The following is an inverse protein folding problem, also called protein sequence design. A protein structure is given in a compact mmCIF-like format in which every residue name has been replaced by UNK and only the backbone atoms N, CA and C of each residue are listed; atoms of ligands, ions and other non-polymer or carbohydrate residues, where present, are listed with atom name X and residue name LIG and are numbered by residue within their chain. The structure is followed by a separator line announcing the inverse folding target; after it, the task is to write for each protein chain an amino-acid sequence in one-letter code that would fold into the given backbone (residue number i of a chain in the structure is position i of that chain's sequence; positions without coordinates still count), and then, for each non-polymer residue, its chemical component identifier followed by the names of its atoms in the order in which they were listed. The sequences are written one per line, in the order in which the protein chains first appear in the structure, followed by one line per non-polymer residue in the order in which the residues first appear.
data_IF_543197859912
#
_entry.id   IF_543197859912
#
_cell.length_a   1.000
_cell.length_b   1.000
_cell.length_c   1.000
_cell.angle_alpha   90.00
_cell.angle_beta   90.00
_cell.angle_gamma   90.00
#
_symmetry.space_group_name_H-M   'P 1'
#
loop_
_entity.id
_entity.type
_entity.pdbx_description
1 polymer ?
#
# COMPACT_ATOMS: atom_id res chain seq x y z
N UNK A 1 46.71 37.44 -3.15
CA UNK A 1 44.90 37.30 -3.22
C UNK A 1 45.03 35.49 -4.30
N UNK A 2 44.53 34.91 -3.82
CA UNK A 2 44.68 33.48 -5.00
C UNK A 2 44.54 32.39 -3.66
N UNK A 3 43.13 32.28 -3.00
CA UNK A 3 42.59 30.99 -2.31
C UNK A 3 41.34 30.91 -2.01
N UNK A 4 40.30 31.41 -2.36
CA UNK A 4 39.15 31.18 -2.52
C UNK A 4 38.25 31.15 -3.54
N UNK A 5 38.70 30.19 -4.92
CA UNK A 5 37.85 29.56 -5.69
C UNK A 5 38.30 28.05 -6.33
N UNK A 6 38.82 27.42 -5.41
CA UNK A 6 38.25 25.76 -5.52
C UNK A 6 37.16 26.09 -4.92
N UNK A 7 36.48 25.58 -5.67
CA UNK A 7 34.75 26.51 -6.06
C UNK A 7 33.95 24.80 -5.52
N UNK A 8 32.52 25.33 -5.44
CA UNK A 8 31.66 24.27 -5.04
C UNK A 8 31.25 23.03 -5.87
N UNK A 9 32.14 23.04 -6.90
CA UNK A 9 32.31 21.68 -7.54
C UNK A 9 32.92 20.61 -7.01
N UNK A 10 33.93 21.00 -6.15
CA UNK A 10 34.55 19.69 -5.29
C UNK A 10 33.89 19.16 -4.38
N UNK A 11 33.08 20.19 -3.82
CA UNK A 11 31.95 20.00 -2.82
C UNK A 11 30.67 19.14 -3.21
N UNK A 12 30.47 19.40 -4.10
CA UNK A 12 29.48 18.99 -5.33
C UNK A 12 29.47 17.24 -5.79
N UNK A 13 30.70 17.40 -6.57
CA UNK A 13 31.43 16.08 -6.61
C UNK A 13 31.74 15.00 -5.48
N UNK A 14 32.02 15.18 -3.93
CA UNK A 14 31.81 14.63 -2.96
C UNK A 14 30.38 14.25 -2.32
N UNK A 15 29.60 15.17 -2.71
CA UNK A 15 27.99 15.43 -2.05
C UNK A 15 27.54 13.46 -2.96
N UNK A 16 27.99 12.87 -4.10
CA UNK A 16 27.79 11.91 -5.16
C UNK A 16 28.60 11.09 -4.32
N UNK A 17 28.85 11.00 -3.37
CA UNK A 17 29.75 10.00 -2.43
C UNK A 17 29.28 9.41 -0.73
N UNK A 18 28.57 10.58 -0.82
CA UNK A 18 27.40 10.71 1.13
C UNK A 18 26.41 9.69 0.49
N UNK A 19 27.40 8.14 0.63
CA UNK A 19 26.39 7.00 1.08
C UNK A 19 25.91 7.03 2.36
N UNK A 20 24.82 7.04 3.35
CA UNK A 20 24.56 6.70 4.64
C UNK A 20 25.20 5.72 5.12
N UNK A 21 24.57 4.50 4.09
CA UNK A 21 25.63 3.39 4.70
C UNK A 21 26.57 3.21 4.84
N UNK A 22 27.90 3.72 4.21
CA UNK A 22 29.24 3.65 4.62
C UNK A 22 29.39 4.79 5.83
N UNK A 23 28.86 6.32 5.82
CA UNK A 23 28.32 6.55 7.34
C UNK A 23 27.74 6.31 8.62
N UNK A 24 26.79 5.07 8.14
CA UNK A 24 26.40 4.57 9.31
C UNK A 24 27.20 2.95 9.81
N UNK A 25 28.12 2.61 8.67
CA UNK A 25 28.60 1.10 8.69
C UNK A 25 27.29 0.11 8.27
N UNK A 26 26.24 0.36 7.28
CA UNK A 26 25.09 -0.26 6.54
C UNK A 26 25.92 -1.53 5.64
N UNK A 27 25.31 -2.68 6.27
CA UNK A 27 25.77 -3.10 4.68
C UNK A 27 24.64 -3.20 3.84
N UNK A 28 23.47 -3.18 4.32
CA UNK A 28 22.20 -2.83 2.96
C UNK A 28 21.40 -2.04 3.70
N UNK A 29 20.98 -1.46 2.77
CA UNK A 29 19.27 -0.50 3.26
C UNK A 29 18.75 -0.74 4.24
N UNK A 30 18.18 -0.34 5.58
CA UNK A 30 17.59 -1.01 6.50
C UNK A 30 16.12 -1.00 6.24
N UNK A 31 15.74 0.42 6.01
CA UNK A 31 14.07 0.58 5.48
C UNK A 31 13.50 0.01 4.60
N UNK A 32 14.16 -0.01 3.61
CA UNK A 32 13.66 -0.68 2.25
C UNK A 32 12.47 -1.21 2.10
N UNK A 33 11.61 -1.12 1.58
CA UNK A 33 10.56 -2.60 1.81
C UNK A 33 11.25 -3.76 1.02
N UNK A 34 11.86 -4.57 1.54
CA UNK A 34 12.45 -5.31 0.83
C UNK A 34 11.64 -7.07 1.47
N UNK A 35 10.71 -7.08 0.27
CA UNK A 35 10.42 -8.54 0.00
C UNK A 35 11.92 -9.92 0.17
N UNK A 36 12.60 -9.07 0.07
CA UNK A 36 14.13 -10.05 -0.53
C UNK A 36 15.02 -9.99 1.15
N UNK A 37 14.17 -10.18 2.54
CA UNK A 37 14.87 -10.51 3.83
C UNK A 37 14.63 -12.00 4.27
N UNK A 38 15.47 -12.84 4.07
CA UNK A 38 15.32 -14.33 4.34
C UNK A 38 14.16 -14.35 5.48
N UNK A 39 14.32 -13.67 6.74
CA UNK A 39 13.67 -13.44 7.92
C UNK A 39 12.94 -12.39 8.09
N UNK A 40 11.46 -11.69 8.21
CA UNK A 40 11.41 -10.63 8.70
C UNK A 40 10.99 -10.66 9.85
N UNK A 41 11.09 -9.43 10.68
CA UNK A 41 10.72 -9.02 12.33
C UNK A 41 9.64 -9.56 12.63
N UNK A 42 9.02 -10.73 13.23
CA UNK A 42 8.47 -11.15 14.36
C UNK A 42 7.86 -10.93 15.14
N UNK A 43 6.57 -9.93 15.17
CA UNK A 43 6.18 -9.52 16.31
C UNK A 43 4.93 -10.56 16.99
N UNK A 44 4.35 -10.72 18.25
CA UNK A 44 3.49 -11.74 19.08
C UNK A 44 2.31 -12.10 17.85
N UNK A 45 1.86 -11.19 17.22
CA UNK A 45 0.34 -11.19 16.40
C UNK A 45 0.93 -11.59 15.17
N UNK A 46 2.24 -11.34 14.58
CA UNK A 46 2.64 -12.01 13.40
C UNK A 46 2.50 -13.43 13.50
N UNK A 47 3.57 -14.02 14.95
CA UNK A 47 3.91 -14.98 15.19
C UNK A 47 2.85 -16.04 15.49
N UNK A 48 1.49 -15.67 16.22
CA UNK A 48 0.49 -16.28 15.84
C UNK A 48 -0.25 -16.51 15.58
N UNK A 49 -0.61 -15.80 13.80
CA UNK A 49 -1.38 -15.73 12.91
C UNK A 49 -0.64 -16.82 11.71
N UNK A 50 0.80 -16.58 11.80
CA UNK A 50 1.54 -17.73 11.12
C UNK A 50 1.48 -18.70 11.66
N UNK A 51 1.55 -19.68 13.20
CA UNK A 51 1.36 -20.81 13.77
C UNK A 51 -0.16 -21.27 13.28
N UNK A 52 -1.12 -20.31 13.17
CA UNK A 52 -2.51 -20.21 13.01
C UNK A 52 -2.69 -21.02 11.52
N UNK A 53 -2.30 -20.34 10.72
CA UNK A 53 -1.99 -20.95 9.19
C UNK A 53 -1.39 -22.57 9.25
N UNK A 54 -0.43 -22.33 9.76
CA UNK A 54 0.34 -23.75 9.65
C UNK A 54 -0.48 -24.82 10.16
N UNK A 55 -1.20 -24.07 11.23
CA UNK A 55 -2.12 -25.52 12.04
C UNK A 55 -3.05 -25.58 10.76
N UNK A 56 -3.80 -25.04 10.00
CA UNK A 56 -4.62 -25.11 9.07
C UNK A 56 -4.10 -25.91 7.76
N UNK A 57 -3.18 -25.54 7.49
CA UNK A 57 -2.61 -26.37 6.23
C UNK A 57 -1.75 -27.75 6.61
N UNK A 58 -1.38 -27.82 8.04
CA UNK A 58 -0.81 -28.97 8.64
C UNK A 58 -2.46 -30.04 8.58
N UNK A 59 -3.41 -29.52 8.77
CA UNK A 59 -4.76 -30.10 8.61
C UNK A 59 -5.46 -30.76 7.77
N UNK A 60 -6.44 -31.77 7.88
CA UNK A 60 -7.19 -32.51 7.17
C UNK A 60 -8.01 -31.41 5.97
N UNK A 61 -8.50 -30.59 6.68
CA UNK A 61 -9.33 -29.39 5.74
C UNK A 61 -8.45 -28.38 5.31
N UNK A 62 -9.36 -27.64 4.02
CA UNK A 62 -9.55 -26.35 3.38
C UNK A 62 -10.20 -25.18 4.73
N UNK A 63 -9.97 -24.20 3.86
CA UNK A 63 -10.86 -22.97 4.71
C UNK A 63 -10.76 -21.80 4.08
N UNK A 64 -11.42 -20.55 4.87
CA UNK A 64 -10.49 -19.30 4.71
C UNK A 64 -10.33 -18.66 5.84
N UNK A 65 -9.24 -18.27 5.52
CA UNK A 65 -8.32 -17.55 6.67
C UNK A 65 -8.45 -15.86 5.83
N UNK A 66 -9.15 -15.25 7.13
CA UNK A 66 -9.20 -13.56 7.12
C UNK A 66 -7.94 -12.72 7.37
N UNK A 67 -7.10 -12.09 7.05
CA UNK A 67 -6.25 -11.19 7.19
C UNK A 67 -6.25 -9.84 7.13
N UNK A 68 -6.97 -9.38 8.01
CA UNK A 68 -7.35 -7.44 7.98
C UNK A 68 -6.01 -6.84 8.63
N UNK A 69 -5.93 -5.34 8.24
CA UNK A 69 -5.29 -3.95 9.38
C UNK A 69 -5.39 -3.27 8.14
N UNK A 70 -4.81 -1.88 9.10
CA UNK A 70 -4.70 -0.75 8.22
C UNK A 70 -3.53 -0.76 7.03
N UNK A 71 -3.28 -0.08 6.22
CA UNK A 71 -2.65 0.46 5.30
C UNK A 71 -0.90 0.41 5.81
N UNK A 72 -0.13 -0.59 5.07
CA UNK A 72 1.20 -0.58 5.76
C UNK A 72 1.22 -1.67 7.53
N UNK A 73 0.75 -2.08 7.77
CA UNK A 73 0.32 -2.69 9.12
C UNK A 73 1.16 -4.33 8.46
N UNK A 74 1.84 -4.46 7.46
CA UNK A 74 2.81 -5.20 7.52
C UNK A 74 1.69 -7.27 7.08
N UNK A 75 0.60 -6.87 6.59
CA UNK A 75 0.17 -7.62 6.09
C UNK A 75 0.52 -8.47 4.85
N UNK A 76 1.00 -7.95 3.76
CA UNK A 76 1.51 -8.66 2.47
C UNK A 76 3.35 -9.24 3.15
N UNK A 77 4.02 -8.49 3.79
CA UNK A 77 4.80 -9.06 4.83
C UNK A 77 4.19 -10.41 5.39
N UNK A 78 3.26 -10.86 5.79
CA UNK A 78 3.02 -11.99 6.57
C UNK A 78 2.49 -12.78 5.56
N UNK A 79 1.87 -12.90 4.43
CA UNK A 79 1.82 -13.69 3.72
C UNK A 79 2.99 -14.07 3.18
N UNK A 80 3.57 -13.20 2.41
CA UNK A 80 4.91 -13.95 1.99
C UNK A 80 5.60 -14.66 2.25
N UNK A 81 6.06 -14.19 3.98
CA UNK A 81 6.53 -15.49 5.01
C UNK A 81 5.78 -16.28 5.27
N UNK A 82 5.00 -16.55 5.83
CA UNK A 82 3.87 -17.69 5.66
C UNK A 82 3.91 -18.62 4.50
N UNK A 83 3.51 -17.87 3.45
CA UNK A 83 3.97 -18.85 1.94
C UNK A 83 5.33 -19.28 2.03
N UNK A 84 6.17 -18.24 1.91
CA UNK A 84 7.73 -18.79 1.65
C UNK A 84 8.47 -19.99 2.43
N UNK A 85 7.77 -20.09 3.82
CA UNK A 85 8.17 -21.01 5.00
C UNK A 85 7.68 -22.27 4.44
N UNK A 86 6.25 -22.48 3.90
CA UNK A 86 5.53 -23.15 3.39
C UNK A 86 5.93 -23.84 1.86
N UNK A 87 6.65 -22.93 1.29
CA UNK A 87 6.79 -23.34 -0.24
C UNK A 87 7.31 -24.19 -0.44
N UNK A 88 7.61 -25.16 -0.46
CA UNK A 88 8.32 -26.15 -0.74
C UNK A 88 7.04 -27.83 -0.68
N UNK A 89 6.43 -27.54 -0.09
CA UNK A 89 5.18 -28.50 0.80
C UNK A 89 3.80 -27.64 -0.19
N UNK A 90 3.91 -26.40 -0.61
CA UNK A 90 2.67 -25.80 -1.37
C UNK A 90 2.29 -25.78 -2.59
N UNK A 91 1.29 -25.68 -3.19
CA UNK A 91 1.12 -24.86 -4.48
C UNK A 91 0.10 -23.43 -4.10
N UNK A 92 0.72 -21.89 -4.11
CA UNK A 92 0.35 -20.85 -4.44
C UNK A 92 0.28 -20.22 -5.60
N UNK A 93 -1.40 -19.57 -5.84
CA UNK A 93 -2.19 -18.66 -6.74
C UNK A 93 -2.32 -17.58 -5.65
N UNK A 94 -1.29 -16.30 -6.39
CA UNK A 94 -1.52 -14.73 -6.22
C UNK A 94 -2.95 -14.10 -6.62
N UNK A 95 -3.29 -13.45 -6.12
CA UNK A 95 -4.52 -12.48 -7.16
C UNK A 95 -4.20 -11.33 -6.26
N UNK A 96 -3.63 -10.07 -7.03
CA UNK A 96 -3.67 -9.04 -6.68
C UNK A 96 -4.28 -8.13 -7.18
N UNK A 97 -5.35 -8.34 -8.57
CA UNK A 97 -6.01 -7.13 -8.91
C UNK A 97 -7.46 -8.01 -8.51
N UNK A 98 -8.38 -7.06 -7.58
CA UNK A 98 -9.51 -7.62 -6.84
C UNK A 98 -11.00 -6.94 -7.37
N UNK A 99 -10.60 -5.83 -8.04
CA UNK A 99 -11.74 -5.41 -8.92
C UNK A 99 -12.12 -6.47 -10.37
N UNK A 100 -12.38 -7.53 -10.32
CA UNK A 100 -12.79 -8.46 -11.59
C UNK A 100 -14.23 -8.64 -11.53
N UNK A 101 -14.53 -8.62 -12.86
CA UNK A 101 -15.58 -9.63 -13.02
C UNK A 101 -15.64 -11.29 -12.96
N UNK A 102 -16.55 -12.14 -11.85
CA UNK A 102 -16.05 -13.59 -12.07
C UNK A 102 -15.56 -14.36 -12.94
N UNK A 103 -15.87 -14.03 -14.36
CA UNK A 103 -15.16 -14.90 -15.28
C UNK A 103 -13.09 -14.41 -15.78
N UNK A 104 -13.51 -13.17 -15.31
CA UNK A 104 -12.17 -12.72 -15.04
C UNK A 104 -10.96 -13.31 -14.29
N UNK A 105 -11.63 -13.42 -12.61
CA UNK A 105 -11.48 -14.40 -11.40
C UNK A 105 -10.67 -15.39 -11.77
N UNK A 106 -11.46 -16.55 -12.46
CA UNK A 106 -11.69 -17.92 -12.65
C UNK A 106 -10.92 -17.75 -13.79
N UNK A 107 -10.46 -17.24 -14.87
CA UNK A 107 -9.56 -16.99 -16.19
C UNK A 107 -8.08 -17.03 -15.19
N UNK A 108 -7.76 -15.79 -14.42
CA UNK A 108 -6.27 -15.47 -13.44
C UNK A 108 -6.22 -16.64 -12.58
N UNK A 109 -7.27 -16.96 -11.66
CA UNK A 109 -7.21 -18.24 -10.92
C UNK A 109 -6.48 -19.60 -11.81
N UNK A 110 -6.59 -19.95 -12.84
CA UNK A 110 -6.71 -20.80 -13.94
C UNK A 110 -5.03 -20.31 -14.61
N UNK A 111 -5.06 -19.16 -14.92
CA UNK A 111 -3.77 -19.03 -15.80
C UNK A 111 -2.49 -19.17 -14.36
N UNK A 112 -2.78 -18.80 -12.90
CA UNK A 112 -2.21 -19.09 -11.52
C UNK A 112 -1.64 -20.35 -11.42
N UNK A 113 -2.56 -21.38 -11.92
CA UNK A 113 -2.06 -22.98 -12.06
C UNK A 113 -1.62 -23.50 -13.03
N UNK A 114 -0.78 -22.63 -13.80
CA UNK A 114 -1.12 -22.96 -15.47
C UNK A 114 -1.20 -23.65 -15.91
N UNK A 115 -2.93 -23.42 -15.93
CA UNK A 115 -3.62 -24.08 -16.90
C UNK A 115 -4.46 -23.14 -18.10
N UNK A 116 -4.65 -23.31 -19.41
CA UNK A 116 -5.02 -22.51 -20.08
C UNK A 116 -6.69 -22.13 -20.08
N UNK A 117 -7.47 -20.90 -19.88
CA UNK A 117 -9.17 -21.06 -20.00
C UNK A 117 -9.45 -20.60 -21.45
N UNK A 118 -9.01 -20.42 -22.00
CA UNK A 118 -9.26 -20.09 -23.26
C UNK A 118 -10.48 -21.13 -23.83
N UNK A 119 -11.64 -20.65 -24.51
CA UNK A 119 -12.52 -21.28 -24.68
C UNK A 119 -13.65 -22.26 -23.64
N UNK A 120 -13.02 -21.91 -22.45
CA UNK A 120 -14.16 -22.64 -21.43
C UNK A 120 -14.97 -21.10 -20.90
N UNK A 121 -16.42 -22.14 -20.68
CA UNK A 121 -17.10 -21.44 -19.94
C UNK A 121 -17.09 -21.57 -18.47
N UNK A 122 -18.05 -20.82 -17.81
CA UNK A 122 -17.82 -20.84 -16.34
C UNK A 122 -17.52 -22.06 -15.52
N UNK A 123 -18.22 -23.10 -16.12
CA UNK A 123 -18.62 -24.03 -15.53
C UNK A 123 -17.27 -24.91 -15.68
N UNK A 124 -16.85 -25.03 -16.53
CA UNK A 124 -15.76 -25.84 -17.42
C UNK A 124 -14.26 -25.19 -16.32
N UNK A 125 -14.37 -23.88 -16.45
CA UNK A 125 -13.19 -23.16 -15.38
C UNK A 125 -13.31 -23.61 -13.95
N UNK A 126 -14.64 -23.42 -13.28
CA UNK A 126 -14.50 -24.47 -11.57
C UNK A 126 -14.43 -25.69 -11.73
N UNK A 127 -14.62 -26.88 -12.83
CA UNK A 127 -14.24 -28.10 -13.12
C UNK A 127 -12.74 -28.32 -13.02
N UNK A 128 -12.14 -27.05 -13.71
CA UNK A 128 -10.84 -27.42 -14.24
C UNK A 128 -9.88 -27.01 -12.61
N UNK A 129 -10.57 -25.95 -11.73
CA UNK A 129 -10.08 -25.56 -10.83
C UNK A 129 -9.61 -26.57 -10.00
N UNK A 130 -11.07 -26.99 -9.74
CA UNK A 130 -11.06 -28.05 -8.62
C UNK A 130 -10.53 -29.54 -8.87
N UNK A 131 -10.40 -29.77 -10.37
CA UNK A 131 -9.38 -30.89 -10.78
C UNK A 131 -8.12 -30.73 -10.09
N UNK A 132 -7.49 -29.34 -10.03
CA UNK A 132 -6.48 -29.58 -10.01
C UNK A 132 -5.91 -29.38 -8.10
N UNK A 133 -6.90 -28.45 -7.47
CA UNK A 133 -6.94 -28.72 -6.13
C UNK A 133 -7.07 -30.36 -5.27
N UNK A 134 -7.86 -31.06 -6.80
CA UNK A 134 -7.75 -32.42 -5.84
C UNK A 134 -6.49 -33.01 -6.08
N UNK A 135 -6.05 -32.66 -7.23
CA UNK A 135 -4.68 -33.66 -7.69
C UNK A 135 -3.71 -33.25 -6.44
N UNK A 136 -3.21 -31.94 -6.45
CA UNK A 136 -2.37 -31.03 -5.34
C UNK A 136 -2.79 -32.01 -3.96
N UNK A 137 -3.45 -31.85 -3.32
CA UNK A 137 -4.48 -32.57 -2.38
C UNK A 137 -3.85 -34.23 -1.91
N UNK A 138 -4.00 -34.89 -3.62
CA UNK A 138 -3.59 -36.17 -3.31
C UNK A 138 -1.81 -35.84 -3.35
N UNK A 139 -1.54 -35.29 -4.12
CA UNK A 139 -0.10 -35.09 -3.76
C UNK A 139 0.82 -34.53 -2.32
N UNK A 140 0.11 -34.34 -1.48
CA UNK A 140 -0.41 -34.15 -0.53
C UNK A 140 0.54 -32.47 -0.02
N UNK A 141 0.36 -31.65 -1.41
CA UNK A 141 0.77 -30.92 -1.24
C UNK A 141 -0.33 -29.29 -1.37
N UNK A 142 -1.02 -28.91 0.08
CA UNK A 142 -2.31 -28.36 0.16
C UNK A 142 -2.06 -27.00 -0.92
N UNK A 143 -3.22 -26.49 -1.76
CA UNK A 143 -3.28 -25.02 -2.80
C UNK A 143 -3.66 -23.98 -1.60
N UNK A 144 -2.57 -22.46 -2.05
CA UNK A 144 -2.80 -21.68 -0.94
C UNK A 144 -3.10 -20.53 -1.76
N UNK A 145 -5.05 -20.28 -2.29
CA UNK A 145 -5.06 -19.37 -3.24
C UNK A 145 -5.07 -17.75 -1.91
N UNK A 146 -4.01 -16.56 -2.33
CA UNK A 146 -3.93 -15.60 -1.61
C UNK A 146 -4.75 -14.85 -2.47
N UNK A 147 -5.72 -14.04 -2.06
CA UNK A 147 -5.96 -12.82 -2.06
C UNK A 147 -5.69 -11.46 -1.90
N UNK A 148 -5.21 -10.27 -2.15
CA UNK A 148 -4.95 -9.36 -1.37
C UNK A 148 -5.10 -8.39 -2.04
N UNK A 149 -5.86 -7.28 -0.98
CA UNK A 149 -6.95 -6.17 -1.15
C UNK A 149 -8.45 -6.74 -1.21
N UNK A 150 -8.78 -7.48 -0.49
CA UNK A 150 -10.09 -8.30 -0.72
C UNK A 150 -11.35 -7.60 -0.45
N UNK A 151 -11.16 -6.46 -0.20
CA UNK A 151 -12.17 -5.28 -0.20
C UNK A 151 -12.94 -5.18 -0.86
N UNK A 152 -11.83 -5.03 -2.39
CA UNK A 152 -12.38 -4.91 -3.53
C UNK A 152 -12.98 -5.71 -4.09
N UNK A 153 -12.95 -7.06 -3.61
CA UNK A 153 -13.54 -8.17 -4.46
C UNK A 153 -15.40 -7.31 -4.45
N UNK A 154 -16.18 -8.28 -5.88
CA UNK A 154 -17.45 -7.95 -6.00
C UNK A 154 -18.10 -9.26 -4.75
N UNK A 155 -19.11 -9.08 -4.85
CA UNK A 155 -19.94 -9.94 -3.76
C UNK A 155 -19.95 -11.48 -4.68
N UNK A 156 -20.26 -11.35 -5.27
CA UNK A 156 -20.56 -12.82 -6.69
C UNK A 156 -18.99 -13.51 -6.19
N UNK A 157 -17.98 -13.26 -6.38
CA UNK A 157 -16.81 -13.85 -5.97
C UNK A 157 -16.89 -14.38 -4.77
N UNK A 158 -17.60 -13.70 -3.74
CA UNK A 158 -17.27 -13.92 -2.12
C UNK A 158 -18.09 -15.35 -2.17
N UNK A 159 -19.14 -15.31 -2.71
CA UNK A 159 -20.67 -16.34 -3.22
C UNK A 159 -20.07 -17.54 -3.80
N UNK A 160 -18.72 -17.57 -4.77
CA UNK A 160 -18.43 -18.52 -5.04
C UNK A 160 -17.59 -19.10 -4.14
N UNK A 161 -16.90 -19.04 -3.46
CA UNK A 161 -15.97 -19.58 -2.19
C UNK A 161 -16.35 -20.55 -1.45
N UNK A 162 -17.56 -21.11 -1.28
CA UNK A 162 -18.18 -21.96 -0.37
C UNK A 162 -18.23 -23.39 -1.53
N UNK A 163 -18.69 -22.70 -3.13
CA UNK A 163 -18.15 -23.87 -4.02
C UNK A 163 -16.68 -24.26 -4.48
N UNK A 164 -15.87 -23.38 -3.76
CA UNK A 164 -14.25 -23.92 -4.42
C UNK A 164 -13.73 -24.15 -3.26
N UNK A 165 -14.11 -24.47 -2.27
CA UNK A 165 -13.63 -24.58 -0.53
C UNK A 165 -14.11 -26.00 -0.16
N UNK A 166 -15.72 -26.08 -0.50
CA UNK A 166 -16.61 -27.50 0.29
C UNK A 166 -16.34 -28.46 -0.99
N UNK A 167 -16.93 -29.42 -0.45
CA UNK A 167 -16.82 -30.79 -0.86
C UNK A 167 -18.01 -31.29 -1.03
N UNK A 168 -19.32 -31.64 -1.69
CA UNK A 168 -20.42 -32.28 -1.52
C UNK A 168 -20.13 -33.48 -1.12
N UNK A 169 -20.69 -34.09 -0.07
CA UNK A 169 -20.55 -34.98 1.06
C UNK A 169 -21.40 -36.38 -0.25
N UNK A 170 -21.63 -36.24 -0.93
CA UNK A 170 -22.01 -37.04 -2.65
C UNK A 170 -21.13 -37.77 -3.26
N UNK A 171 -19.62 -37.08 -3.39
CA UNK A 171 -18.32 -37.39 -3.98
C UNK A 171 -17.83 -38.80 -3.71
N UNK A 172 -18.47 -39.01 -2.62
CA UNK A 172 -17.67 -40.50 -1.77
C UNK A 172 -15.95 -40.14 -1.35
N UNK A 173 -15.61 -41.29 -0.83
CA UNK A 173 -14.42 -41.45 0.09
C UNK A 173 -13.11 -41.04 -0.70
N UNK A 174 -12.59 -40.15 -0.86
CA UNK A 174 -11.83 -39.66 -1.11
C UNK A 174 -11.18 -38.60 -0.75
N UNK A 175 -9.94 -38.27 -0.55
CA UNK A 175 -9.41 -37.10 0.39
C UNK A 175 -9.52 -35.89 0.43
N UNK A 176 -10.51 -35.12 1.33
CA UNK A 176 -10.67 -33.63 1.55
C UNK A 176 -9.68 -33.14 0.46
N UNK A 177 -10.51 -31.76 0.38
CA UNK A 177 -10.22 -31.13 -0.53
C UNK A 177 -9.08 -29.92 0.54
N UNK A 178 -7.56 -29.85 -0.14
CA UNK A 178 -6.78 -28.35 1.24
C UNK A 178 -6.80 -27.73 -0.17
N UNK A 179 -7.66 -26.59 -0.13
CA UNK A 179 -7.82 -25.25 -0.25
C UNK A 179 -8.05 -24.65 1.09
N UNK A 180 -6.70 -23.73 1.14
CA UNK A 180 -6.54 -22.74 1.70
C UNK A 180 -6.84 -21.06 1.03
N UNK A 181 -7.73 -20.65 1.56
CA UNK A 181 -8.31 -19.21 0.89
C UNK A 181 -7.74 -18.16 2.01
N UNK A 182 -6.55 -17.55 1.72
CA UNK A 182 -6.05 -16.16 2.41
C UNK A 182 -6.80 -15.07 1.88
N UNK A 183 -7.51 -14.54 2.71
CA UNK A 183 -8.43 -13.02 2.14
C UNK A 183 -7.69 -11.87 2.95
N UNK A 184 -6.53 -10.91 1.90
CA UNK A 184 -6.08 -10.05 2.75
C UNK A 184 -7.13 -8.47 2.67
N UNK A 185 -7.52 -8.23 3.58
CA UNK A 185 -8.88 -6.95 3.89
C UNK A 185 -7.46 -5.79 4.50
N UNK A 186 -8.25 -4.42 3.87
CA UNK A 186 -8.15 -3.16 4.98
C UNK A 186 -9.29 -3.24 5.69
N UNK A 187 -9.19 -1.70 6.76
CA UNK A 187 -10.26 -1.56 7.43
C UNK A 187 -11.96 -1.64 7.10
N UNK A 188 -12.36 -2.31 7.51
CA UNK A 188 -14.08 -2.62 6.89
C UNK A 188 -14.31 -3.86 6.49
N UNK A 189 -13.83 -4.35 6.29
CA UNK A 189 -13.93 -5.57 5.47
C UNK A 189 -14.45 -6.92 6.28
N UNK A 190 -14.04 -6.53 7.34
CA UNK A 190 -14.76 -7.55 8.37
C UNK A 190 -16.32 -7.03 8.72
N UNK A 191 -17.13 -6.15 8.12
CA UNK A 191 -18.00 -5.53 8.23
C UNK A 191 -19.25 -6.12 6.62
N UNK A 192 -18.09 -6.23 5.72
CA UNK A 192 -18.79 -7.08 4.32
C UNK A 192 -18.45 -8.48 4.74
N UNK A 193 -17.66 -9.00 5.08
CA UNK A 193 -17.71 -10.10 5.59
C UNK A 193 -19.34 -10.82 6.50
N UNK A 194 -19.26 -9.83 7.29
CA UNK A 194 -20.62 -9.86 8.17
C UNK A 194 -22.20 -9.88 7.72
N UNK A 195 -21.64 -9.93 6.60
CA UNK A 195 -23.26 -9.39 6.13
C UNK A 195 -24.34 -10.74 5.76
N UNK A 196 -25.36 -10.77 6.02
CA UNK A 196 -26.11 -12.17 5.82
C UNK A 196 -26.18 -12.46 4.71
N UNK A 197 -25.66 -11.72 3.92
CA UNK A 197 -26.18 -12.57 1.99
C UNK A 197 -24.60 -13.59 1.90
N UNK A 198 -23.76 -13.45 2.80
CA UNK A 198 -22.31 -13.87 2.70
C UNK A 198 -22.01 -15.46 4.54
N UNK A 199 -23.29 -15.31 4.75
CA UNK A 199 -23.26 -16.17 5.87
C UNK A 199 -22.19 -17.68 5.65
N UNK A 200 -23.03 -18.37 4.13
CA UNK A 200 -21.78 -19.32 3.81
C UNK A 200 -20.67 -19.33 3.62
N UNK A 201 -19.83 -17.69 3.41
CA UNK A 201 -18.78 -17.24 3.44
C UNK A 201 -17.96 -17.62 5.09
N UNK A 202 -18.93 -17.10 5.76
CA UNK A 202 -18.32 -16.63 7.32
C UNK A 202 -18.31 -18.20 8.11
N UNK A 203 -19.45 -19.41 7.25
CA UNK A 203 -18.52 -20.41 7.94
C UNK A 203 -17.97 -21.46 7.32
N UNK A 204 -17.35 -20.57 6.23
CA UNK A 204 -15.80 -21.32 5.75
C UNK A 204 -14.41 -20.52 6.89
N UNK A 205 -14.80 -19.10 7.66
CA UNK A 205 -13.28 -19.17 8.04
C UNK A 205 -13.31 -19.48 9.45
N UNK A 206 -11.88 -20.50 9.09
CA UNK A 206 -11.37 -20.72 9.86
C UNK A 206 -10.53 -19.87 11.49
N UNK A 207 -10.18 -18.91 11.11
CA UNK A 207 -10.11 -17.64 11.85
C UNK A 207 -9.52 -16.39 11.23
N UNK A 208 -10.00 -15.04 11.73
CA UNK A 208 -9.70 -14.04 11.30
C UNK A 208 -9.10 -13.32 12.56
N UNK A 209 -7.58 -12.38 11.82
CA UNK A 209 -6.84 -11.72 12.17
C UNK A 209 -6.47 -10.57 12.36
N UNK A 210 -6.57 -9.34 12.94
CA UNK A 210 -6.54 -8.31 12.61
C UNK A 210 -4.97 -7.49 13.16
N UNK A 211 -4.09 -7.28 11.97
CA UNK A 211 -2.65 -6.83 11.99
C UNK A 211 -2.60 -5.38 12.62
N UNK A 212 -2.46 -4.98 13.93
CA UNK A 212 -2.22 -3.44 14.65
C UNK A 212 -1.39 -2.83 13.80
N UNK A 213 -1.34 -1.75 14.03
CA UNK A 213 0.07 -0.86 14.00
C UNK A 213 0.94 -1.48 15.10
N UNK A 214 2.09 -1.72 14.95
CA UNK A 214 3.31 -1.77 16.48
C UNK A 214 3.28 -0.79 17.65
N UNK A 215 2.70 -1.26 18.51
CA UNK A 215 2.96 -0.92 20.02
C UNK A 215 4.42 0.29 19.76
N UNK A 216 4.79 0.87 20.84
CA UNK A 216 5.57 1.47 21.09
C UNK A 216 6.94 0.57 21.26
N UNK A 217 6.76 -0.50 22.19
CA UNK A 217 7.80 -1.42 22.23
C UNK A 217 8.28 -1.88 21.00
N UNK A 218 7.46 -2.34 20.16
CA UNK A 218 7.27 -3.26 19.01
C UNK A 218 7.89 -2.39 18.04
N UNK A 219 8.01 -1.58 17.96
CA UNK A 219 8.54 0.20 17.17
C UNK A 219 9.94 0.02 17.35
N UNK A 220 10.16 -0.01 18.69
CA UNK A 220 11.83 0.01 18.83
C UNK A 220 12.52 -1.26 18.45
N UNK A 221 11.88 -2.25 18.80
CA UNK A 221 12.41 -3.68 18.77
C UNK A 221 12.80 -3.42 17.02
N UNK A 222 11.40 -3.46 16.72
CA UNK A 222 11.72 -3.25 14.81
C UNK A 222 13.07 -2.22 14.55
N UNK A 223 12.51 -1.01 15.05
CA UNK A 223 14.11 -0.91 14.43
C UNK A 223 15.55 -0.80 14.72
N UNK A 224 15.39 -1.53 15.57
CA UNK A 224 16.83 -2.26 16.40
C UNK A 224 17.13 -3.79 15.44
N UNK A 225 16.01 -4.51 15.31
CA UNK A 225 16.22 -5.48 14.27
C UNK A 225 16.46 -5.63 12.71
N UNK A 226 15.95 -4.14 12.22
CA UNK A 226 16.25 -3.49 11.05
C UNK A 226 18.13 -2.87 10.74
N UNK A 227 18.15 -2.16 11.54
CA UNK A 227 19.57 -1.83 11.91
C UNK A 227 20.47 -2.41 12.14
N UNK A 228 20.56 -3.82 13.32
CA UNK A 228 21.49 -4.46 13.58
C UNK A 228 21.43 -6.12 13.10
N UNK A 229 20.52 -6.91 12.69
CA UNK A 229 20.09 -7.60 11.97
C UNK A 229 20.11 -7.38 10.38
N UNK A 230 19.10 -6.51 10.33
CA UNK A 230 19.45 -6.74 8.40
C UNK A 230 20.41 -6.01 7.77
N UNK A 231 20.78 -4.73 8.70
CA UNK A 231 21.61 -3.90 7.72
C UNK A 231 22.68 -4.02 8.37
N UNK A 232 23.15 -5.10 9.45
CA UNK A 232 24.11 -5.76 10.34
C UNK A 232 24.82 -4.31 10.49
N UNK A 233 24.75 -3.23 11.36
CA UNK A 233 25.39 -2.30 12.02
C UNK A 233 26.16 -2.50 13.41
N UNK A 234 27.31 -2.42 13.65
CA UNK A 234 27.86 -2.83 14.92
C UNK A 234 26.80 -2.04 15.85
N UNK A 235 26.07 -0.78 16.36
CA UNK A 235 25.48 -0.36 16.75
C UNK A 235 24.23 0.81 16.59
N UNK A 236 23.16 0.82 17.00
CA UNK A 236 22.29 1.40 16.36
C UNK A 236 22.59 3.11 16.10
N UNK A 237 22.41 3.72 15.40
CA UNK A 237 22.65 5.06 15.28
C UNK A 237 21.22 6.13 16.69
N UNK A 238 20.23 5.48 16.30
CA UNK A 238 18.92 5.51 16.59
C UNK A 238 18.70 5.71 18.11
N UNK A 239 18.63 6.38 19.32
CA UNK A 239 18.72 6.52 20.38
C UNK A 239 17.20 6.27 20.76
N UNK A 240 17.12 5.71 22.24
CA UNK A 240 15.39 5.35 22.77
C UNK A 240 14.81 6.44 22.54
N UNK A 241 15.47 7.66 23.19
CA UNK A 241 13.78 8.73 22.84
C UNK A 241 13.70 9.08 21.29
N UNK A 242 14.65 8.79 20.51
CA UNK A 242 14.30 9.09 19.01
C UNK A 242 13.23 7.99 17.87
N UNK A 243 13.41 6.31 18.58
CA UNK A 243 12.60 5.70 18.67
C UNK A 243 11.30 5.60 19.33
N UNK A 244 11.31 6.30 20.23
CA UNK A 244 9.52 6.58 21.04
C UNK A 244 9.31 7.96 20.12
N UNK A 245 10.15 9.00 19.91
CA UNK A 245 9.67 10.17 18.77
C UNK A 245 8.74 9.62 17.00
N UNK A 246 9.86 8.56 16.51
CA UNK A 246 9.45 8.09 15.26
C UNK A 246 8.17 6.78 15.94
N UNK A 247 7.91 6.45 17.00
CA UNK A 247 6.29 5.92 17.14
C UNK A 247 5.18 6.72 17.58
N UNK A 248 5.44 7.71 18.43
CA UNK A 248 4.68 8.91 18.17
C UNK A 248 4.19 9.64 17.06
N UNK A 249 5.15 9.15 16.19
CA UNK A 249 4.83 10.16 14.76
C UNK A 249 4.27 9.62 13.63
N UNK A 250 4.33 8.43 13.91
CA UNK A 250 3.75 7.23 13.02
C UNK A 250 2.60 6.61 13.12
N UNK A 251 2.69 6.46 14.46
CA UNK A 251 1.13 6.06 14.57
C UNK A 251 1.93 4.26 15.14
N UNK A 252 2.97 3.58 14.65
CA UNK A 252 3.35 2.22 15.01
C UNK A 252 3.23 1.37 12.90
N UNK A 253 3.08 2.71 12.48
CA UNK A 253 2.43 2.13 11.18
C UNK A 253 4.03 1.81 10.14
N UNK A 254 3.87 0.86 10.07
CA UNK A 254 5.46 -0.10 9.24
C UNK A 254 6.22 0.81 8.29
N UNK A 255 5.59 1.03 7.20
CA UNK A 255 5.49 1.88 5.71
C UNK A 255 6.07 3.25 6.39
N UNK A 256 5.53 4.07 7.57
CA UNK A 256 5.64 5.46 7.99
C UNK A 256 6.68 5.17 8.56
N UNK A 257 7.56 4.28 9.89
CA UNK A 257 8.25 4.19 10.18
C UNK A 257 9.37 3.59 9.34
N UNK A 258 9.09 2.93 8.12
CA UNK A 258 10.23 2.87 7.26
C UNK A 258 10.68 4.39 6.16
N UNK A 259 9.45 4.67 5.88
CA UNK A 259 9.57 6.46 5.59
C UNK A 259 10.39 7.28 5.88
N UNK A 260 9.49 7.37 7.36
CA UNK A 260 10.75 8.06 8.21
C UNK A 260 12.08 7.75 8.42
N UNK A 261 12.36 6.56 8.59
CA UNK A 261 14.05 6.50 9.15
C UNK A 261 14.71 6.58 8.06
N UNK A 262 14.64 6.24 7.01
CA UNK A 262 15.42 6.27 5.87
C UNK A 262 15.64 7.98 5.84
N UNK A 263 14.61 8.79 5.64
CA UNK A 263 14.58 10.20 5.74
C UNK A 263 15.76 10.83 6.76
N UNK A 264 15.36 10.16 7.69
CA UNK A 264 16.20 10.49 9.00
C UNK A 264 17.80 10.16 8.98
N UNK A 265 18.20 9.06 8.25
CA UNK A 265 19.41 8.39 8.34
C UNK A 265 20.32 9.36 7.14
N UNK A 266 19.47 9.25 6.31
CA UNK A 266 20.07 10.59 4.81
C UNK A 266 20.43 11.98 5.32
N UNK A 267 19.42 12.37 6.00
CA UNK A 267 19.61 13.79 6.72
C UNK A 267 20.83 14.18 7.74
N UNK A 268 20.48 12.49 9.07
CA UNK A 268 21.59 13.24 9.77
C UNK A 268 22.86 12.88 8.93
N UNK A 269 23.05 12.06 7.99
CA UNK A 269 24.52 11.75 7.37
C UNK A 269 24.96 13.20 6.69
N UNK A 270 23.84 13.67 5.99
CA UNK A 270 23.96 15.41 5.18
C UNK A 270 24.51 16.21 6.37
N UNK A 271 24.20 15.72 7.87
CA UNK A 271 24.76 16.91 8.77
C UNK A 271 26.17 16.44 9.63
N UNK A 272 26.16 15.13 9.32
CA UNK A 272 27.39 14.80 9.97
C UNK A 272 27.17 14.10 11.17
N UNK A 273 26.11 13.97 11.57
CA UNK A 273 25.45 13.40 12.88
C UNK A 273 25.60 12.00 12.60
N UNK A 274 26.40 11.26 13.78
CA UNK A 274 26.41 10.00 14.18
C UNK A 274 25.03 9.33 14.69
N UNK A 275 24.99 10.21 15.98
CA UNK A 275 23.52 9.69 16.88
C UNK A 275 22.22 10.49 16.79
N UNK A 276 21.47 9.73 16.07
CA UNK A 276 20.06 10.64 16.08
C UNK A 276 19.03 10.86 17.57
N UNK A 277 18.94 11.53 17.59
CA UNK A 277 17.89 12.14 18.41
C UNK A 277 16.27 12.46 18.42
N UNK A 278 15.76 13.03 19.51
CA UNK A 278 14.10 13.29 19.12
C UNK A 278 14.20 14.17 18.05
N UNK A 279 14.75 15.44 18.65
CA UNK A 279 15.01 16.76 17.74
C UNK A 279 14.75 16.54 16.56
N UNK A 280 16.30 15.61 16.17
CA UNK A 280 16.50 15.63 14.68
C UNK A 280 15.32 14.68 13.97
N UNK A 281 14.50 13.50 14.55
CA UNK A 281 13.57 12.88 14.23
C UNK A 281 12.16 14.13 13.88
N UNK A 282 12.09 14.95 14.88
CA UNK A 282 10.98 15.60 14.69
C UNK A 282 11.38 17.17 13.66
N UNK A 283 12.24 17.41 13.70
CA UNK A 283 12.51 18.67 12.28
C UNK A 283 12.57 17.67 11.08
N UNK A 284 13.30 16.63 11.16
CA UNK A 284 12.86 16.17 9.44
C UNK A 284 11.38 15.46 9.23
N UNK A 285 10.88 15.29 10.43
CA UNK A 285 9.58 15.00 10.27
C UNK A 285 8.64 16.03 9.60
N UNK A 286 8.70 17.18 10.26
CA UNK A 286 8.08 18.86 9.88
C UNK A 286 8.80 18.39 8.48
N UNK A 287 9.92 18.82 8.04
CA UNK A 287 10.29 19.14 6.06
C UNK A 287 9.33 18.34 5.59
N UNK A 288 9.09 16.78 5.79
CA UNK A 288 8.10 16.04 5.45
C UNK A 288 6.89 16.12 4.87
N UNK A 289 6.20 17.01 5.88
CA UNK A 289 4.61 18.11 5.80
C UNK A 289 4.26 16.81 5.63
N UNK A 290 4.31 15.63 6.59
CA UNK A 290 3.19 14.57 6.93
C UNK A 290 2.24 15.16 8.08
N UNK A 291 0.72 14.68 7.97
CA UNK A 291 -0.12 14.59 8.98
C UNK A 291 0.18 13.35 10.24
N UNK A 292 0.34 13.99 10.87
CA UNK A 292 0.40 12.54 11.75
C UNK A 292 -0.86 11.82 12.20
N UNK A 293 -1.22 10.81 12.07
CA UNK A 293 -2.13 10.32 12.32
C UNK A 293 -3.20 10.56 13.73
N UNK A 294 -4.33 11.35 13.69
CA UNK A 294 -5.03 12.00 13.83
C UNK A 294 -6.02 10.74 15.36
N UNK A 295 -5.37 10.76 16.31
CA UNK A 295 -6.03 9.68 17.29
C UNK A 295 -7.17 10.23 17.56
N UNK A 296 -8.62 9.05 16.99
CA UNK A 296 -10.07 9.23 16.82
C UNK A 296 -10.30 9.56 18.35
N UNK A 297 -10.35 11.20 19.18
CA UNK A 297 -11.10 11.26 20.19
C UNK A 297 -12.25 11.26 19.75
N UNK A 298 -12.89 10.41 20.74
CA UNK A 298 -14.75 10.56 21.33
C UNK A 298 -14.70 11.95 21.31
N UNK A 299 -15.97 12.60 20.70
CA UNK A 299 -16.62 13.74 21.17
C UNK A 299 -17.65 14.14 20.05
N UNK A 300 -18.97 13.63 20.09
CA UNK A 300 -19.99 14.01 20.43
C UNK A 300 -19.92 15.47 20.80
N UNK A 301 -20.14 16.18 19.95
CA UNK A 301 -21.15 17.65 20.25
C UNK A 301 -21.42 18.82 18.57
N UNK A 302 -22.24 19.48 18.52
CA UNK A 302 -23.20 19.98 17.41
C UNK A 302 -22.32 21.49 17.01
N UNK A 303 -22.51 21.54 16.22
CA UNK A 303 -21.34 23.04 14.97
C UNK A 303 -22.00 23.73 14.13
N UNK A 304 -22.78 24.02 14.03
CA UNK A 304 -23.18 24.59 12.54
C UNK A 304 -22.56 25.51 12.19
N UNK A 305 -22.20 25.45 11.01
CA UNK A 305 -21.73 26.58 10.05
C UNK A 305 -22.55 26.37 8.56
N UNK A 306 -23.25 26.81 8.07
CA UNK A 306 -23.70 27.12 6.58
C UNK A 306 -22.92 28.43 5.94
N UNK A 307 -22.42 27.96 4.76
CA UNK A 307 -22.22 28.80 3.46
C UNK A 307 -20.70 29.18 2.79
N UNK A 308 -20.73 27.92 1.73
CA UNK A 308 -20.49 28.36 0.23
C UNK A 308 -20.43 26.77 -0.31
N UNK A 309 -21.58 26.79 -1.64
CA UNK A 309 -21.76 26.04 -2.51
C UNK A 309 -20.52 25.73 -3.43
N UNK A 310 -19.35 24.49 -3.14
CA UNK A 310 -18.69 24.42 -4.41
C UNK A 310 -18.95 23.34 -5.12
N UNK A 311 -18.81 22.94 -6.28
CA UNK A 311 -19.02 22.09 -7.04
C UNK A 311 -17.18 20.99 -6.93
N UNK A 312 -17.43 19.78 -6.62
CA UNK A 312 -16.33 18.68 -6.84
C UNK A 312 -15.77 18.93 -8.15
N UNK A 313 -14.31 19.10 -7.63
CA UNK A 313 -13.61 19.05 -9.07
C UNK A 313 -12.70 18.20 -9.36
N UNK A 314 -12.37 17.77 -10.37
CA UNK A 314 -12.66 16.06 -10.74
C UNK A 314 -11.14 16.25 -11.30
N UNK A 315 -9.96 15.57 -11.27
CA UNK A 315 -8.70 15.58 -12.14
C UNK A 315 -8.26 14.24 -12.11
N UNK A 316 -8.36 13.74 -12.78
CA UNK A 316 -8.35 11.93 -13.48
C UNK A 316 -6.80 12.08 -14.08
N UNK A 317 -6.35 10.85 -13.13
CA UNK A 317 -4.84 11.24 -13.50
C UNK A 317 -4.48 9.36 -12.97
N UNK A 318 -4.08 8.72 -13.84
CA UNK A 318 -4.01 7.00 -13.35
C UNK A 318 -5.05 6.47 -13.25
N UNK A 319 -5.95 6.67 -14.26
CA UNK A 319 -7.65 6.07 -14.21
C UNK A 319 -8.01 5.43 -12.71
N UNK A 320 -8.04 6.60 -11.84
CA UNK A 320 -9.34 6.58 -10.69
C UNK A 320 -8.74 7.56 -9.58
N UNK A 321 -7.99 8.38 -9.95
CA UNK A 321 -8.04 9.19 -8.39
C UNK A 321 -8.45 10.65 -8.99
N UNK A 322 -9.70 10.89 -7.81
CA UNK A 322 -10.73 12.49 -8.00
C UNK A 322 -10.17 13.15 -6.98
N UNK A 323 -9.28 14.00 -6.84
CA UNK A 323 -8.79 15.04 -6.41
C UNK A 323 -9.81 15.76 -6.24
N UNK A 324 -10.21 16.12 -4.72
CA UNK A 324 -11.48 17.52 -4.68
C UNK A 324 -10.45 18.82 -4.46
N UNK A 325 -10.90 20.07 -5.43
CA UNK A 325 -10.25 21.14 -4.83
C UNK A 325 -11.04 21.86 -3.90
N UNK A 326 -10.46 21.69 -2.89
CA UNK A 326 -10.90 21.76 -1.09
C UNK A 326 -10.03 23.15 -0.96
N UNK A 327 -8.98 23.50 -1.66
CA UNK A 327 -8.37 24.28 -1.27
C UNK A 327 -7.77 25.78 -1.83
N UNK A 328 -7.49 26.83 -1.43
CA UNK A 328 -7.32 27.97 -2.76
C UNK A 328 -5.89 27.72 -3.42
N UNK A 329 -5.36 26.86 -3.41
CA UNK A 329 -4.29 26.64 -3.73
C UNK A 329 -3.95 24.94 -3.82
N UNK A 330 -3.70 24.26 -5.23
CA UNK A 330 -3.03 23.04 -5.16
C UNK A 330 -1.76 23.19 -5.82
N UNK A 331 -0.94 22.21 -5.24
CA UNK A 331 0.53 21.87 -6.15
C UNK A 331 0.45 20.54 -6.86
N UNK A 332 1.14 20.30 -8.17
CA UNK A 332 1.18 19.05 -9.12
C UNK A 332 2.66 19.34 -9.32
N UNK A 333 3.80 18.40 -8.80
CA UNK A 333 4.64 18.11 -9.17
C UNK A 333 5.30 16.46 -8.98
N UNK A 334 6.21 15.88 -9.17
CA UNK A 334 6.89 14.59 -8.65
C UNK A 334 7.12 14.40 -7.47
N UNK A 335 7.52 15.47 -6.47
CA UNK A 335 7.75 15.48 -5.14
C UNK A 335 6.68 15.08 -4.19
N UNK A 336 7.05 14.17 -3.38
CA UNK A 336 5.45 13.81 -2.55
C UNK A 336 4.64 14.59 -1.50
N UNK A 337 5.09 15.71 -1.63
CA UNK A 337 4.70 17.21 -1.05
C UNK A 337 3.89 18.15 -1.91
N UNK A 338 3.57 17.48 -2.95
CA UNK A 338 2.75 18.11 -4.08
C UNK A 338 1.38 17.46 -3.54
N UNK A 339 0.32 18.21 -3.64
CA UNK A 339 -1.36 17.95 -3.49
C UNK A 339 -1.30 17.00 -4.52
N UNK A 340 -0.80 17.16 -5.60
CA UNK A 340 -0.65 16.01 -6.80
C UNK A 340 0.83 15.41 -6.76
N UNK A 341 1.05 14.27 -6.49
CA UNK A 341 2.39 13.64 -6.93
C UNK A 341 2.13 12.75 -8.09
N UNK A 342 2.50 13.25 -8.82
CA UNK A 342 2.87 12.49 -10.28
C UNK A 342 3.94 11.64 -10.02
N UNK A 343 4.51 10.55 -10.36
CA UNK A 343 5.90 9.71 -9.79
C UNK A 343 6.85 9.42 -11.16
N UNK A 344 6.55 10.34 -12.17
CA UNK A 344 7.15 10.31 -12.99
C UNK A 344 9.11 11.01 -13.75
N UNK A 345 9.80 10.50 -13.67
CA UNK A 345 11.15 11.28 -13.42
C UNK A 345 11.11 12.35 -14.04
N UNK A 346 10.75 12.66 -15.60
CA UNK A 346 10.36 13.96 -16.22
C UNK A 346 9.95 15.16 -15.60
N UNK A 347 8.82 14.91 -14.78
CA UNK A 347 7.86 16.00 -13.85
C UNK A 347 9.19 16.70 -12.88
N UNK A 348 9.11 17.76 -13.09
CA UNK A 348 9.63 18.70 -11.95
C UNK A 348 9.05 18.27 -10.20
N UNK A 349 10.07 18.21 -9.64
CA UNK A 349 9.61 18.58 -8.45
C UNK A 349 8.55 18.85 -7.87
N UNK A 350 8.43 20.26 -8.19
CA UNK A 350 7.13 21.17 -7.91
C UNK A 350 7.16 21.54 -9.83
N UNK A 351 5.91 21.08 -10.29
CA UNK A 351 6.02 21.47 -11.48
C UNK A 351 4.96 22.39 -12.01
N UNK A 352 3.87 22.35 -11.16
CA UNK A 352 2.40 23.37 -11.52
C UNK A 352 1.86 23.66 -10.34
N UNK A 353 0.99 24.72 -10.14
CA UNK A 353 0.08 25.12 -9.19
C UNK A 353 -1.23 25.51 -9.75
N UNK A 354 -2.36 24.67 -9.20
CA UNK A 354 -3.24 25.10 -9.43
C UNK A 354 -4.35 26.42 -8.19
N UNK A 355 -4.48 27.69 -8.72
CA UNK A 355 -5.06 28.72 -8.03
C UNK A 355 -6.62 28.95 -8.12
N UNK A 356 -7.33 29.01 -7.45
CA UNK A 356 -8.64 29.50 -6.77
C UNK A 356 -8.60 30.92 -7.40
N UNK A 357 -9.28 31.84 -8.22
CA UNK A 357 -9.65 33.24 -8.38
C UNK A 357 -11.03 33.43 -8.17
N UNK A 358 -10.95 35.11 -8.51
CA UNK A 358 -12.57 35.46 -8.77
C UNK A 358 -13.19 34.94 -10.15
N UNK A 359 -12.04 35.01 -10.51
CA UNK A 359 -12.61 34.37 -12.27
C UNK A 359 -12.57 33.38 -12.60
N UNK A 360 -12.39 31.72 -11.66
CA UNK A 360 -12.48 30.03 -11.61
C UNK A 360 -11.06 30.08 -11.26
N UNK A 361 -10.90 28.81 -12.08
CA UNK A 361 -9.65 27.91 -11.51
C UNK A 361 -8.27 28.16 -12.83
N UNK A 362 -7.42 28.82 -12.15
CA UNK A 362 -6.11 28.93 -12.88
C UNK A 362 -4.53 27.90 -12.65
N UNK A 363 -4.09 27.38 -13.77
CA UNK A 363 -3.25 26.99 -13.87
C UNK A 363 -1.78 27.42 -14.13
N UNK A 364 -0.91 27.69 -13.31
CA UNK A 364 0.41 28.05 -13.38
C UNK A 364 1.55 27.43 -13.42
N UNK A 365 2.53 27.34 -14.09
CA UNK A 365 3.91 26.74 -14.36
C UNK A 365 4.94 27.14 -13.16
N UNK A 366 5.29 26.43 -12.76
CA UNK A 366 6.76 26.76 -11.41
C UNK A 366 8.28 26.61 -12.46
N UNK A 367 8.26 26.95 -13.48
CA UNK A 367 9.49 27.27 -14.09
C UNK A 367 9.94 25.49 -14.40
N UNK A 368 9.08 24.89 -14.98
CA UNK A 368 8.90 23.04 -14.78
C UNK A 368 10.73 22.75 -15.96
N UNK A 369 10.35 21.59 -16.35
CA UNK A 369 11.59 21.18 -16.94
C UNK A 369 10.95 21.35 -18.66
N UNK A 370 9.54 20.87 -18.35
CA UNK A 370 9.39 20.03 -19.75
C UNK A 370 7.94 20.83 -20.03
N UNK A 371 7.13 21.66 -18.87
CA UNK A 371 6.37 22.98 -19.04
C UNK A 371 4.93 22.17 -19.51
N UNK A 372 4.36 22.91 -18.77
CA UNK A 372 2.23 22.36 -18.66
C UNK A 372 1.98 22.83 -20.07
N UNK A 373 0.98 21.73 -21.01
CA UNK A 373 0.20 21.75 -21.68
C UNK A 373 -1.68 22.13 -21.56
N UNK A 374 -2.04 22.99 -21.91
CA UNK A 374 -3.74 22.67 -22.08
C UNK A 374 -4.13 22.73 -23.36
N UNK A 375 -4.92 21.66 -23.41
CA UNK A 375 -5.70 21.16 -24.87
C UNK A 375 -4.65 21.45 -26.08
N UNK A 376 -3.46 20.37 -25.89
CA UNK A 376 -2.09 20.83 -26.46
C UNK A 376 -1.46 21.61 -27.02
N UNK A 377 -1.68 23.07 -26.38
CA UNK A 377 -1.14 24.48 -26.37
C UNK A 377 -0.18 24.31 -25.14
N UNK A 378 0.94 24.78 -25.55
CA UNK A 378 2.01 25.04 -23.79
C UNK A 378 1.26 26.48 -23.23
N UNK A 379 1.58 26.25 -21.94
CA UNK A 379 1.21 27.60 -21.19
C UNK A 379 1.77 27.91 -20.02
N UNK A 380 2.35 29.01 -19.84
CA UNK A 380 2.83 29.66 -18.42
C UNK A 380 1.99 29.73 -17.61
N UNK A 381 0.50 30.00 -17.71
CA UNK A 381 -0.20 30.36 -16.66
C UNK A 381 -1.95 30.29 -18.15
N UNK A 382 -3.10 29.91 -16.98
CA UNK A 382 -3.62 30.15 -18.20
C UNK A 382 -5.25 29.56 -17.18
N UNK A 383 -6.73 30.52 -17.12
CA UNK A 383 -7.73 30.12 -16.62
C UNK A 383 -8.49 28.95 -17.51
N UNK A 384 -8.48 27.48 -16.64
CA UNK A 384 -9.10 26.32 -16.82
C UNK A 384 -11.18 26.46 -16.96
N UNK A 385 -11.49 25.79 -18.03
CA UNK A 385 -12.93 25.97 -18.33
C UNK A 385 -13.27 24.19 -17.99
N UNK A 386 -14.63 24.19 -17.99
CA UNK A 386 -14.80 22.52 -17.50
C UNK A 386 -14.44 21.43 -18.90
N UNK A 387 -14.34 20.90 -18.92
CA UNK A 387 -13.72 20.00 -19.83
C UNK A 387 -12.50 19.65 -20.44
N UNK A 388 -11.26 21.11 -20.00
CA UNK A 388 -10.17 21.21 -20.23
C UNK A 388 -9.17 19.53 -20.15
N UNK A 389 -7.93 19.50 -21.32
CA UNK A 389 -7.34 18.58 -20.99
C UNK A 389 -6.02 19.55 -20.40
N UNK A 390 -5.41 18.86 -19.27
CA UNK A 390 -4.39 19.75 -19.09
C UNK A 390 -2.92 18.19 -18.76
N UNK A 391 -1.77 18.64 -19.48
CA UNK A 391 -0.97 17.74 -19.73
C UNK A 391 0.78 18.35 -19.01
N UNK A 392 0.88 17.24 -18.55
CA UNK A 392 2.40 17.62 -17.94
C UNK A 392 3.39 16.56 -18.66
N UNK A 393 4.29 16.81 -19.69
CA UNK A 393 4.87 15.37 -20.39
C UNK A 393 3.63 14.70 -20.48
N UNK A 394 4.07 13.35 -20.16
CA UNK A 394 2.88 12.21 -20.95
C UNK A 394 1.92 12.04 -20.00
N UNK A 395 1.63 12.49 -18.88
CA UNK A 395 0.89 12.87 -17.91
C UNK A 395 -0.46 13.76 -18.22
N UNK A 396 -1.54 12.73 -18.95
CA UNK A 396 -2.84 13.49 -18.84
C UNK A 396 -3.46 13.55 -18.26
N UNK A 397 -4.25 14.80 -17.90
CA UNK A 397 -5.55 14.86 -16.80
C UNK A 397 -6.49 15.55 -17.60
N UNK A 398 -7.61 15.43 -16.58
CA UNK A 398 -9.60 16.33 -17.17
C UNK A 398 -9.89 16.89 -16.26
N UNK A 399 -9.91 17.98 -16.42
CA UNK A 399 -10.91 19.13 -15.23
C UNK A 399 -12.47 18.88 -16.01
N UNK A 400 -13.08 18.07 -14.78
CA UNK A 400 -14.25 17.78 -14.74
C UNK A 400 -15.21 18.84 -13.48
N UNK A 401 -16.34 19.67 -13.99
CA UNK A 401 -16.86 19.96 -13.07
C UNK A 401 -18.38 18.98 -12.49
N UNK A 402 -18.33 18.70 -11.19
CA UNK A 402 -19.33 17.55 -10.86
C UNK A 402 -20.64 18.49 -10.51
N UNK A 403 -21.89 17.90 -11.51
CA UNK A 403 -23.43 18.74 -10.98
C UNK A 403 -24.17 17.75 -10.32
N UNK A 404 -24.34 18.03 -9.16
CA UNK A 404 -25.52 16.95 -8.44
C UNK A 404 -26.62 16.28 -9.66
N UNK A 405 -27.12 15.21 -8.78
CA UNK A 405 -28.33 14.94 -9.25
C UNK A 405 -29.51 15.60 -8.65
N UNK A 406 -30.56 16.10 -9.64
CA UNK A 406 -31.96 16.67 -9.04
C UNK A 406 -31.71 15.92 -7.87
N UNK A 407 -32.63 16.77 -6.71
CA UNK A 407 -33.75 16.20 -5.96
C UNK A 407 -34.58 15.80 -6.39
N UNK A 408 -35.19 14.71 -7.01
CA UNK A 408 -36.80 15.12 -7.42
C UNK A 408 -37.73 15.09 -6.29
N UNK A 409 -38.97 15.97 -6.46
CA UNK A 409 -39.85 16.47 -5.47
C UNK A 409 -40.18 15.90 -4.79
#
# INVERSE_FOLDING_TARGET
MAKSELSTQSRIASIGKLNYLDFYGLSAPPFRNNSDVEEPYLNDALSKAISQIEAVLGGSEGGVVVVNGAPGSGKTTLVSHAVERLSDDIRVVKINRTMLAENDFLQILLHGLDLDPEGLDRRLMIESFLEMVDAESTADRPLVLVIDEAQNLKPGILKLLPELVERDEAEGPMTKRRLLVMLIGQDGFQHTLAHSELEDVQRLVRFQTYLKPLSQAETSAYIDYQILYVAQAERNPFSERAMSRIHMLTGGSIRLINTLCDFVLFNACLGQIRRITPELVQTTFNALQWEAPRKRADNDADGQSQGTRISRLILEYDRNLELPIDKDTLTIGRASDNDLCIRDLRVSRYHARLVRTEQGLRIQDLKSTNGIYVNDARVDNRLLADGDTIAIDQNRMRLMLARQPKKTP
#
